data_IF_055688974286
#
_entry.id   IF_055688974286
#
_cell.length_a   1.000
_cell.length_b   1.000
_cell.length_c   1.000
_cell.angle_alpha   90.00
_cell.angle_beta   90.00
_cell.angle_gamma   90.00
#
_symmetry.space_group_name_H-M   'P 1'
#
loop_
_entity.id
_entity.type
_entity.pdbx_description
1 polymer ?
#
# COMPACT_ATOMS: atom_id res chain seq x y z
N UNK A 1 16.83 9.60 1.49
CA UNK A 1 15.75 9.04 2.43
C UNK A 1 15.09 10.07 3.88
N UNK A 2 13.99 10.94 3.51
CA UNK A 2 13.82 11.62 4.56
C UNK A 2 12.63 10.48 5.02
N UNK A 3 12.91 10.05 6.41
CA UNK A 3 12.38 9.45 7.53
C UNK A 3 10.83 10.44 7.52
N UNK A 4 9.55 10.00 7.06
CA UNK A 4 8.50 10.74 7.66
C UNK A 4 7.25 10.27 8.83
N UNK A 5 7.69 11.39 9.75
CA UNK A 5 7.73 10.71 11.08
C UNK A 5 6.83 10.21 11.14
N UNK A 6 6.44 9.09 11.89
CA UNK A 6 5.34 7.90 12.46
C UNK A 6 4.28 9.25 13.06
N UNK A 7 4.42 10.03 13.59
CA UNK A 7 3.61 11.03 14.39
C UNK A 7 2.60 11.67 13.36
N UNK A 8 2.94 11.98 12.13
CA UNK A 8 2.23 12.66 11.54
C UNK A 8 0.96 11.67 11.13
N UNK A 9 1.29 10.67 10.35
CA UNK A 9 0.05 9.11 10.30
C UNK A 9 -0.97 9.23 11.32
N UNK A 10 0.02 9.53 12.44
CA UNK A 10 -1.57 9.00 13.58
C UNK A 10 -2.00 10.24 13.84
N UNK A 11 -1.23 11.84 13.93
CA UNK A 11 -2.10 13.34 13.66
C UNK A 11 -3.07 13.28 12.65
N UNK A 12 -3.11 12.85 11.64
CA UNK A 12 -3.42 13.52 10.34
C UNK A 12 -5.07 11.92 10.67
N UNK A 13 -4.87 10.87 11.37
CA UNK A 13 -6.46 10.04 11.77
C UNK A 13 -6.89 10.30 12.81
N UNK A 14 -6.07 11.08 13.85
CA UNK A 14 -7.10 12.08 14.96
C UNK A 14 -7.58 13.56 14.26
N UNK A 15 -6.57 13.95 13.68
CA UNK A 15 -7.47 15.34 13.23
C UNK A 15 -8.74 15.10 12.41
N UNK A 16 -8.99 13.95 11.60
CA UNK A 16 -9.69 13.78 10.37
C UNK A 16 -11.23 13.60 11.41
N UNK A 17 -10.59 12.89 12.72
CA UNK A 17 -11.68 12.27 13.83
C UNK A 17 -12.17 13.65 14.60
N UNK A 18 -11.49 14.69 14.76
CA UNK A 18 -11.42 15.35 15.77
C UNK A 18 -12.34 16.60 15.09
N UNK A 19 -12.09 16.78 13.76
CA UNK A 19 -13.23 18.10 12.73
C UNK A 19 -14.43 17.44 12.80
N UNK A 20 -14.75 16.41 12.85
CA UNK A 20 -16.18 16.36 13.21
C UNK A 20 -16.80 15.76 14.23
N UNK A 21 -16.39 16.28 15.57
CA UNK A 21 -16.63 16.40 16.50
C UNK A 21 -16.75 17.57 17.43
N UNK A 22 -16.80 18.62 16.76
CA UNK A 22 -16.54 19.95 17.18
C UNK A 22 -18.03 20.47 16.22
N UNK A 23 -18.57 20.15 15.24
CA UNK A 23 -19.71 20.30 14.40
C UNK A 23 -20.86 19.91 15.28
N UNK A 24 -20.74 18.70 16.11
CA UNK A 24 -22.01 18.35 16.65
C UNK A 24 -22.13 18.71 18.18
N UNK A 25 -20.93 19.69 18.20
CA UNK A 25 -21.51 19.64 20.31
C UNK A 25 -21.76 21.33 20.46
N UNK A 26 -22.24 22.19 19.41
CA UNK A 26 -22.44 23.58 19.22
C UNK A 26 -24.70 23.60 19.13
N UNK A 27 -25.01 22.12 18.82
CA UNK A 27 -26.54 21.91 18.89
C UNK A 27 -26.90 21.32 20.35
N UNK A 28 -26.50 20.97 21.44
CA UNK A 28 -27.16 20.68 22.35
C UNK A 28 -26.85 21.35 23.77
N UNK A 29 -26.32 22.53 24.01
CA UNK A 29 -26.42 23.25 25.03
C UNK A 29 -28.08 24.25 24.61
N UNK A 30 -28.86 23.62 24.93
CA UNK A 30 -30.24 24.17 24.99
C UNK A 30 -31.38 23.02 25.30
N UNK A 31 -31.36 22.85 26.53
CA UNK A 31 -32.45 22.28 27.41
C UNK A 31 -32.73 21.99 28.40
N UNK A 32 -33.02 22.62 29.61
CA UNK A 32 -33.64 22.47 30.59
C UNK A 32 -32.80 21.54 31.91
N UNK A 33 -32.82 22.81 32.93
CA UNK A 33 -32.74 22.55 34.64
C UNK A 33 -34.09 21.55 34.69
N UNK A 34 -33.99 21.43 36.54
CA UNK A 34 -34.35 21.48 37.49
C UNK A 34 -34.87 19.99 37.91
N UNK A 35 -34.15 19.54 39.18
CA UNK A 35 -35.05 18.97 40.53
C UNK A 35 -35.65 18.09 40.50
N UNK A 36 -34.94 17.80 42.05
CA UNK A 36 -35.79 16.48 42.68
C UNK A 36 -35.06 15.58 43.81
N UNK A 37 -35.06 15.90 44.88
CA UNK A 37 -34.41 15.12 45.62
C UNK A 37 -35.66 14.21 46.46
N UNK A 38 -35.13 12.83 46.54
CA UNK A 38 -35.63 12.06 47.51
C UNK A 38 -34.95 10.58 48.10
N UNK A 39 -34.70 9.98 48.95
CA UNK A 39 -34.47 9.20 49.70
C UNK A 39 -34.01 7.41 49.03
N UNK A 40 -32.85 7.26 49.67
CA UNK A 40 -32.26 5.85 49.58
C UNK A 40 -33.03 4.94 50.23
N UNK A 41 -33.43 3.86 49.50
CA UNK A 41 -33.76 2.59 49.95
C UNK A 41 -33.15 1.52 49.35
N UNK A 42 -31.68 0.73 49.33
CA UNK A 42 -30.98 0.26 48.53
C UNK A 42 -31.86 -0.89 47.88
N UNK A 43 -32.08 -1.15 46.73
CA UNK A 43 -32.45 -2.75 45.74
C UNK A 43 -31.35 -3.65 45.95
N UNK A 44 -30.77 -4.73 46.28
CA UNK A 44 -30.39 -5.98 46.24
C UNK A 44 -29.93 -5.83 44.74
N UNK A 45 -28.75 -5.78 43.72
CA UNK A 45 -28.09 -5.05 42.97
C UNK A 45 -28.41 -6.84 41.97
N UNK A 46 -29.27 -7.40 41.79
CA UNK A 46 -29.39 -8.53 40.40
C UNK A 46 -28.18 -7.77 39.34
N UNK A 47 -27.09 -8.52 39.30
CA UNK A 47 -26.27 -7.55 37.81
C UNK A 47 -26.87 -7.94 36.81
N UNK A 48 -27.71 -6.95 36.16
CA UNK A 48 -28.52 -6.45 34.95
C UNK A 48 -26.99 -6.50 34.04
N UNK A 49 -27.01 -7.56 33.30
CA UNK A 49 -25.92 -7.96 32.23
C UNK A 49 -26.02 -6.77 31.09
N UNK A 50 -25.46 -5.75 31.43
CA UNK A 50 -26.02 -4.72 30.33
C UNK A 50 -25.80 -5.35 29.11
N UNK A 51 -26.76 -5.10 28.20
CA UNK A 51 -27.16 -5.22 26.64
C UNK A 51 -26.61 -4.15 26.01
N UNK A 52 -25.29 -4.77 24.96
CA UNK A 52 -24.75 -3.73 23.80
C UNK A 52 -25.38 -4.08 22.94
N UNK A 53 -25.69 -3.28 21.83
CA UNK A 53 -26.87 -3.11 20.51
C UNK A 53 -26.00 -2.35 19.93
N UNK A 54 -26.00 -2.48 18.49
CA UNK A 54 -25.43 -1.65 17.49
C UNK A 54 -26.10 -2.49 15.83
N UNK A 55 -25.37 -1.74 14.85
CA UNK A 55 -25.92 -2.54 13.62
C UNK A 55 -24.14 -2.44 12.86
N UNK A 56 -23.85 -2.73 12.51
CA UNK A 56 -22.53 -1.90 11.33
C UNK A 56 -22.57 -3.08 9.91
N UNK A 57 -22.78 -2.10 8.70
CA UNK A 57 -22.63 -2.62 7.34
C UNK A 57 -24.13 -3.35 7.79
N UNK A 58 -24.37 -4.84 6.69
CA UNK A 58 -25.62 -5.70 7.44
C UNK A 58 -25.75 -6.91 8.04
N UNK A 59 -24.47 -6.50 9.47
CA UNK A 59 -24.48 -7.04 10.99
C UNK A 59 -24.88 -6.36 12.11
N UNK A 60 -25.72 -7.56 12.55
CA UNK A 60 -26.17 -7.05 14.23
C UNK A 60 -25.62 -7.51 15.10
N UNK A 61 -24.62 -6.31 16.16
CA UNK A 61 -24.08 -7.29 17.06
C UNK A 61 -25.09 -6.81 18.56
N UNK A 62 -25.57 -7.90 18.90
CA UNK A 62 -26.29 -7.67 20.27
C UNK A 62 -25.88 -8.82 21.12
N UNK A 63 -25.75 -8.28 22.22
CA UNK A 63 -24.99 -9.21 24.13
C UNK A 63 -24.74 -8.26 24.88
N UNK A 64 -24.28 -9.48 25.76
CA UNK A 64 -23.18 -8.86 26.56
C UNK A 64 -21.64 -8.10 25.86
N UNK A 65 -21.13 -7.37 26.24
CA UNK A 65 -20.02 -6.98 26.15
C UNK A 65 -18.57 -8.01 25.81
N UNK A 66 -19.19 -9.00 26.62
CA UNK A 66 -18.07 -10.48 26.18
C UNK A 66 -18.49 -10.90 25.12
N UNK A 67 -19.36 -11.41 24.64
CA UNK A 67 -19.89 -11.75 23.12
C UNK A 67 -19.77 -10.66 22.38
N UNK A 68 -20.18 -9.90 21.96
CA UNK A 68 -19.35 -8.81 21.12
C UNK A 68 -17.85 -8.84 21.13
N UNK A 69 -17.16 -8.37 21.85
CA UNK A 69 -15.84 -8.49 22.26
C UNK A 69 -15.46 -9.86 21.40
N UNK A 70 -15.71 -10.84 21.75
CA UNK A 70 -15.38 -12.12 20.91
C UNK A 70 -15.22 -12.60 19.77
N UNK A 71 -16.78 -11.53 19.40
CA UNK A 71 -17.32 -11.59 17.45
C UNK A 71 -15.66 -10.98 16.90
N UNK A 72 -16.00 -9.48 17.48
CA UNK A 72 -15.03 -9.05 16.85
C UNK A 72 -13.33 -9.43 16.93
N UNK A 73 -13.33 -9.88 17.91
CA UNK A 73 -11.83 -10.83 18.17
C UNK A 73 -11.73 -11.86 16.90
N UNK A 74 -12.73 -12.59 16.79
CA UNK A 74 -12.82 -13.90 15.76
C UNK A 74 -12.67 -12.82 14.41
N UNK A 75 -13.35 -11.68 14.00
CA UNK A 75 -13.13 -11.15 13.05
C UNK A 75 -12.22 -10.45 12.53
N UNK A 76 -11.12 -9.86 13.53
CA UNK A 76 -9.98 -9.15 13.66
C UNK A 76 -9.17 -10.36 13.28
N UNK A 77 -9.17 -11.52 13.71
CA UNK A 77 -8.21 -12.89 13.48
C UNK A 77 -8.71 -13.32 12.07
N UNK A 78 -9.64 -13.11 11.48
CA UNK A 78 -10.08 -13.80 10.11
C UNK A 78 -8.66 -13.95 9.15
N UNK A 79 -8.45 -15.16 8.45
CA UNK A 79 -7.63 -15.25 7.88
C UNK A 79 -7.68 -14.23 6.27
N UNK A 80 -8.55 -13.29 5.98
CA UNK A 80 -8.93 -12.38 5.25
C UNK A 80 -8.17 -11.53 5.61
N UNK A 81 -7.77 -11.22 6.89
CA UNK A 81 -6.99 -10.27 7.27
C UNK A 81 -5.16 -10.64 7.46
N UNK A 82 -5.03 -11.78 7.36
CA UNK A 82 -4.07 -12.06 7.94
C UNK A 82 -2.58 -11.44 6.79
N UNK A 83 -2.69 -10.74 5.80
CA UNK A 83 -1.68 -9.81 5.18
C UNK A 83 -1.47 -8.93 5.49
N UNK A 84 -2.21 -8.26 6.91
CA UNK A 84 -1.94 -6.82 7.06
C UNK A 84 -0.86 -6.25 7.74
N UNK A 85 -0.29 -5.17 6.70
CA UNK A 85 1.36 -4.75 7.61
C UNK A 85 1.49 -4.67 8.94
N UNK A 86 2.36 -4.88 9.59
CA UNK A 86 2.83 -4.70 10.96
C UNK A 86 1.96 -3.12 11.80
N UNK A 87 2.64 -2.26 10.87
CA UNK A 87 2.08 -1.16 11.77
C UNK A 87 0.72 -0.75 11.27
N UNK A 88 -0.28 -1.06 10.77
CA UNK A 88 -1.62 -1.29 10.47
C UNK A 88 -2.21 -2.26 11.57
N UNK A 89 -1.80 -3.77 11.22
CA UNK A 89 -1.78 -4.35 13.03
C UNK A 89 -2.01 -3.60 14.24
N UNK A 90 -0.38 -2.57 14.20
CA UNK A 90 -0.67 -2.60 15.66
C UNK A 90 -1.88 -0.85 15.91
N UNK A 91 -2.33 0.04 15.05
CA UNK A 91 -3.11 0.62 15.17
C UNK A 91 -4.44 -0.23 15.58
N UNK A 92 -4.75 -1.08 14.47
CA UNK A 92 -6.09 -1.84 14.62
C UNK A 92 -5.79 -2.53 16.35
N UNK A 93 -5.12 -3.36 16.40
CA UNK A 93 -4.74 -3.93 18.01
C UNK A 93 -4.71 -2.76 18.97
N UNK A 94 -4.57 -1.42 18.69
CA UNK A 94 -5.03 -0.82 20.15
C UNK A 94 -6.29 0.17 19.49
N UNK A 95 -7.40 -0.13 18.56
CA UNK A 95 -8.46 0.29 18.59
C UNK A 95 -9.24 -1.07 19.06
N UNK A 96 -8.83 -1.95 18.98
CA UNK A 96 -9.33 -3.28 19.65
C UNK A 96 -9.38 -3.05 21.05
N UNK A 97 -8.59 -3.10 21.74
CA UNK A 97 -8.03 -2.88 23.31
C UNK A 97 -9.15 -1.87 23.45
N UNK A 98 -8.99 -0.87 23.38
CA UNK A 98 -9.66 0.90 23.64
C UNK A 98 -11.06 0.55 23.67
N UNK A 99 -11.46 -0.91 22.39
CA UNK A 99 -12.93 -1.27 22.40
C UNK A 99 -13.26 -2.03 23.56
N UNK A 100 -12.54 -2.99 24.03
CA UNK A 100 -12.48 -3.62 24.44
C UNK A 100 -12.52 -3.53 26.53
N UNK A 101 -12.15 -2.07 26.57
CA UNK A 101 -11.62 -1.90 28.12
C UNK A 101 -12.98 -1.08 28.29
N UNK A 102 -13.83 -0.49 27.42
CA UNK A 102 -14.47 0.55 27.55
C UNK A 102 -15.95 -0.25 28.17
N UNK A 103 -16.74 -0.03 29.34
CA UNK A 103 -17.59 -0.33 29.99
C UNK A 103 -18.93 0.17 29.86
N UNK A 104 -18.82 1.73 29.04
CA UNK A 104 -19.87 2.51 28.72
C UNK A 104 -20.82 2.02 27.73
N UNK A 105 -21.87 1.25 27.24
CA UNK A 105 -22.21 0.96 26.19
C UNK A 105 -22.26 1.95 25.45
N UNK A 106 -22.60 3.43 25.14
CA UNK A 106 -21.93 4.23 24.05
C UNK A 106 -21.01 4.28 23.73
N UNK A 107 -19.99 4.33 25.05
CA UNK A 107 -18.79 4.57 24.54
C UNK A 107 -17.46 3.02 23.74
N UNK A 108 -17.98 2.12 24.37
CA UNK A 108 -18.46 0.41 23.42
C UNK A 108 -18.70 0.65 22.09
N UNK A 109 -20.17 1.04 21.73
CA UNK A 109 -20.39 1.11 20.33
C UNK A 109 -19.25 2.27 19.96
N UNK A 110 -19.34 3.42 19.83
CA UNK A 110 -18.64 3.89 19.35
C UNK A 110 -16.82 3.33 19.07
N UNK A 111 -16.56 2.44 19.85
CA UNK A 111 -15.15 2.51 19.82
C UNK A 111 -15.42 1.47 18.85
N UNK A 112 -16.09 0.41 19.15
CA UNK A 112 -16.57 -0.71 18.58
C UNK A 112 -16.43 -0.41 16.88
N UNK A 113 -17.43 0.53 16.34
CA UNK A 113 -17.83 1.41 15.11
C UNK A 113 -16.24 1.85 14.40
N UNK A 114 -15.30 2.09 15.15
CA UNK A 114 -14.21 2.72 14.69
C UNK A 114 -13.45 1.76 14.92
N UNK A 115 -13.47 0.87 15.51
CA UNK A 115 -12.41 -0.70 14.82
C UNK A 115 -12.75 -1.05 14.00
N UNK A 116 -14.21 -1.46 13.19
CA UNK A 116 -14.48 -1.89 12.00
C UNK A 116 -14.67 -0.99 11.15
N UNK A 117 -14.44 0.06 11.32
CA UNK A 117 -14.25 1.01 9.86
C UNK A 117 -12.96 1.30 9.63
N UNK A 118 -12.17 0.93 10.42
CA UNK A 118 -10.28 0.78 10.34
C UNK A 118 -10.20 -0.50 9.85
N UNK A 119 -10.68 -1.88 10.09
CA UNK A 119 -10.67 -3.09 9.73
C UNK A 119 -11.09 -3.10 8.23
N UNK A 120 -12.11 -2.62 8.19
CA UNK A 120 -12.96 -3.05 6.20
C UNK A 120 -12.36 -1.89 5.62
N UNK A 121 -11.74 -0.73 6.68
CA UNK A 121 -11.15 0.59 5.39
C UNK A 121 -9.81 -0.13 4.69
N UNK A 122 -9.12 -1.10 5.58
CA UNK A 122 -8.26 -2.32 5.02
C UNK A 122 -8.70 -3.25 3.99
N UNK A 123 -9.72 -3.94 4.30
CA UNK A 123 -9.98 -4.52 3.52
C UNK A 123 -10.58 -4.02 2.30
N UNK A 124 -11.00 -2.72 1.60
CA UNK A 124 -11.23 -2.40 0.79
C UNK A 124 -10.12 -1.68 0.09
N UNK A 125 -9.13 -0.84 0.75
CA UNK A 125 -7.67 -0.85 0.56
C UNK A 125 -6.70 -2.17 -0.30
N UNK A 126 -7.24 -3.32 -0.10
CA UNK A 126 -6.36 -4.53 -0.52
C UNK A 126 -7.09 -4.61 -1.62
N UNK A 127 -8.31 -4.44 -1.92
CA UNK A 127 -8.71 -4.46 -2.97
C UNK A 127 -8.47 -3.04 -4.01
N UNK A 128 -8.28 -1.76 -4.01
CA UNK A 128 -7.49 -0.97 -4.52
C UNK A 128 -6.58 -1.33 -5.12
N UNK A 129 -5.47 -1.91 -4.20
CA UNK A 129 -4.36 -1.97 -4.17
C UNK A 129 -4.41 -2.91 -5.24
N UNK A 130 -4.55 -4.12 -4.90
CA UNK A 130 -4.69 -5.07 -6.06
C UNK A 130 -4.87 -4.75 -7.52
N UNK A 131 -5.82 -4.09 -7.58
CA UNK A 131 -6.60 -4.09 -8.77
C UNK A 131 -5.50 -2.83 -9.34
N UNK A 132 -4.78 -1.64 -8.59
CA UNK A 132 -4.41 -0.68 -9.34
C UNK A 132 -2.72 -1.51 -9.90
N UNK A 133 -2.39 -2.42 -8.92
CA UNK A 133 -1.06 -3.41 -9.32
C UNK A 133 -0.91 -4.04 -10.24
N UNK A 134 -2.35 -4.83 -10.58
CA UNK A 134 -2.57 -5.61 -11.45
C UNK A 134 -2.89 -4.75 -12.74
N UNK A 135 -3.28 -3.33 -12.86
CA UNK A 135 -3.27 -2.85 -13.82
C UNK A 135 -2.09 -2.20 -14.55
N UNK A 136 -1.54 -1.51 -13.43
CA UNK A 136 0.30 -1.24 -13.83
C UNK A 136 1.31 -2.47 -14.24
N UNK A 137 0.93 -3.55 -13.98
CA UNK A 137 1.43 -4.58 -14.75
C UNK A 137 1.54 -4.76 -16.08
N UNK A 138 0.22 -5.01 -16.07
CA UNK A 138 -0.42 -4.94 -17.37
C UNK A 138 -0.06 -3.79 -18.40
N UNK A 139 -0.10 -2.84 -17.83
CA UNK A 139 0.25 -1.28 -18.80
C UNK A 139 1.44 -1.30 -18.76
N UNK A 140 2.19 -2.13 -18.42
CA UNK A 140 4.10 -2.24 -18.00
C UNK A 140 4.04 -3.58 -19.23
N UNK A 141 3.84 -4.32 -19.36
CA UNK A 141 3.77 -5.64 -19.99
C UNK A 141 2.97 -4.91 -21.68
N UNK A 142 2.51 -4.41 -21.52
CA UNK A 142 2.29 -4.03 -22.89
C UNK A 142 3.11 -2.87 -23.62
N UNK A 143 3.63 -1.90 -23.09
CA UNK A 143 4.73 -1.34 -23.85
C UNK A 143 6.20 -1.56 -23.73
N UNK A 144 6.33 -3.28 -22.91
CA UNK A 144 7.96 -3.64 -22.99
C UNK A 144 8.51 -3.99 -24.36
N UNK A 145 7.54 -3.64 -25.33
CA UNK A 145 8.31 -4.09 -27.04
C UNK A 145 8.66 -3.27 -27.55
N UNK A 146 7.99 -1.83 -26.98
CA UNK A 146 8.18 -0.49 -27.55
C UNK A 146 9.27 -0.17 -27.12
N UNK A 147 9.85 -0.39 -25.07
CA UNK A 147 10.56 0.47 -24.85
C UNK A 147 11.81 -0.64 -25.26
N UNK A 148 11.50 -2.11 -25.48
CA UNK A 148 12.48 -3.14 -25.66
C UNK A 148 13.34 -2.09 -26.90
N UNK A 149 12.60 -1.85 -27.44
CA UNK A 149 13.23 -1.05 -29.28
C UNK A 149 13.97 -0.16 -28.93
N UNK A 150 13.32 0.98 -27.84
CA UNK A 150 14.25 2.15 -27.47
C UNK A 150 15.24 2.36 -27.22
N UNK A 151 15.16 1.10 -26.08
CA UNK A 151 16.32 0.75 -25.13
C UNK A 151 17.46 -0.05 -26.15
N UNK A 152 17.01 -0.93 -27.21
CA UNK A 152 18.87 -0.72 -28.09
C UNK A 152 18.67 -0.14 -29.23
N UNK A 153 18.09 0.79 -29.75
CA UNK A 153 18.60 1.83 -30.79
C UNK A 153 19.19 2.38 -29.66
N UNK A 154 19.33 2.84 -28.98
CA UNK A 154 19.86 4.08 -27.85
C UNK A 154 21.14 3.43 -27.54
N UNK A 155 21.60 2.05 -27.14
CA UNK A 155 22.52 1.48 -27.02
C UNK A 155 23.05 1.29 -28.52
N UNK A 156 22.45 0.81 -29.56
CA UNK A 156 23.51 0.86 -30.66
C UNK A 156 24.09 2.11 -31.26
N UNK A 157 23.00 2.81 -30.99
CA UNK A 157 23.48 4.42 -31.47
C UNK A 157 24.83 4.64 -30.39
N UNK A 158 24.85 4.63 -29.36
CA UNK A 158 26.38 5.06 -28.17
C UNK A 158 27.29 4.25 -28.78
N UNK A 159 26.79 3.04 -28.82
CA UNK A 159 27.83 1.84 -29.00
C UNK A 159 28.86 2.58 -30.84
N UNK A 160 28.06 2.50 -31.80
CA UNK A 160 28.76 2.92 -32.92
C UNK A 160 29.25 4.33 -33.02
N UNK A 161 28.92 5.52 -31.97
CA UNK A 161 29.36 6.18 -31.95
C UNK A 161 30.51 6.45 -31.04
N UNK A 162 30.90 5.51 -29.93
CA UNK A 162 32.17 4.73 -29.64
C UNK A 162 32.66 4.41 -30.36
N UNK A 163 32.78 3.79 -31.23
CA UNK A 163 33.62 2.64 -31.96
C UNK A 163 34.13 3.85 -33.43
N UNK A 164 33.20 4.82 -33.83
CA UNK A 164 33.57 5.69 -34.76
C UNK A 164 34.64 6.53 -33.94
N UNK A 165 34.70 7.19 -32.72
CA UNK A 165 35.52 7.86 -32.03
C UNK A 165 37.42 6.89 -31.75
N UNK A 166 36.92 5.98 -31.68
CA UNK A 166 38.46 5.51 -30.99
C UNK A 166 38.89 4.91 -32.50
N UNK A 167 37.81 4.28 -33.56
CA UNK A 167 38.54 4.76 -35.29
C UNK A 167 39.69 6.13 -35.54
N UNK A 168 38.68 7.22 -35.30
CA UNK A 168 38.61 8.30 -36.04
C UNK A 168 40.04 9.04 -34.71
N UNK A 169 39.84 8.85 -33.62
CA UNK A 169 41.01 9.86 -32.96
C UNK A 169 41.02 9.14 -31.74
N UNK A 170 41.75 8.41 -31.78
CA UNK A 170 42.00 7.51 -30.67
C UNK A 170 42.88 8.06 -29.44
N UNK A 171 43.38 8.69 -29.70
CA UNK A 171 43.67 9.93 -28.42
C UNK A 171 43.03 10.44 -27.67
N UNK A 172 41.99 10.37 -28.05
CA UNK A 172 40.98 11.37 -27.22
C UNK A 172 40.18 10.68 -26.29
N UNK A 173 41.10 10.23 -25.11
CA UNK A 173 40.87 9.72 -23.93
C UNK A 173 39.19 10.21 -22.98
N UNK A 174 39.60 11.35 -22.61
CA UNK A 174 38.19 12.18 -21.96
C UNK A 174 37.08 11.70 -22.73
N UNK A 175 37.18 11.78 -24.50
CA UNK A 175 35.86 11.57 -24.90
C UNK A 175 35.36 10.44 -24.88
N UNK A 176 36.70 9.34 -25.41
CA UNK A 176 36.77 7.55 -25.02
C UNK A 176 35.86 7.34 -23.95
N UNK A 177 36.65 7.75 -22.72
CA UNK A 177 35.67 7.80 -21.54
C UNK A 177 34.54 7.82 -21.28
N UNK A 178 34.23 9.15 -22.03
CA UNK A 178 32.58 9.82 -21.72
C UNK A 178 31.84 8.48 -22.49
N UNK A 179 31.89 8.38 -23.38
CA UNK A 179 30.78 7.49 -24.27
C UNK A 179 31.42 6.20 -24.13
N UNK A 180 32.35 5.44 -23.68
CA UNK A 180 31.81 4.02 -23.05
C UNK A 180 31.28 4.02 -21.83
N UNK A 181 31.33 5.21 -20.69
CA UNK A 181 30.12 5.02 -19.56
C UNK A 181 29.04 5.44 -20.57
N UNK A 182 28.26 6.11 -21.65
CA UNK A 182 27.30 6.07 -21.92
C UNK A 182 26.28 4.63 -22.51
N UNK A 183 27.81 4.50 -23.66
CA UNK A 183 27.51 3.00 -24.06
C UNK A 183 26.92 1.98 -22.73
N UNK A 184 27.80 1.92 -21.92
CA UNK A 184 27.74 0.42 -20.54
C UNK A 184 26.55 1.27 -19.85
N UNK A 185 26.54 2.28 -19.56
CA UNK A 185 24.68 2.90 -18.98
C UNK A 185 23.50 2.65 -19.72
N UNK A 186 23.85 2.37 -21.46
CA UNK A 186 22.72 2.02 -22.11
C UNK A 186 22.74 0.86 -22.36
N UNK A 187 23.53 -0.07 -22.59
CA UNK A 187 23.62 -1.25 -22.24
C UNK A 187 22.78 -1.78 -20.72
N UNK A 188 23.60 -1.84 -19.90
CA UNK A 188 22.55 -1.79 -18.48
C UNK A 188 20.95 -2.00 -18.65
N UNK A 189 20.69 -0.72 -19.27
CA UNK A 189 19.38 -0.42 -18.92
C UNK A 189 18.51 -0.95 -19.93
N UNK A 190 19.24 -1.42 -21.59
CA UNK A 190 18.49 -2.46 -22.09
C UNK A 190 18.30 -3.99 -21.33
N UNK A 191 19.60 -4.53 -20.88
CA UNK A 191 19.69 -5.91 -20.07
C UNK A 191 18.92 -5.85 -19.28
N UNK A 192 19.00 -5.02 -18.11
CA UNK A 192 17.95 -4.90 -17.08
C UNK A 192 16.24 -5.30 -17.46
N UNK A 193 16.08 -4.01 -18.29
CA UNK A 193 14.79 -4.15 -19.23
C UNK A 193 14.47 -5.81 -19.67
N UNK A 194 14.93 -6.30 -20.24
CA UNK A 194 15.31 -7.04 -20.68
C UNK A 194 14.96 -8.63 -19.88
N UNK A 195 16.03 -8.49 -18.71
CA UNK A 195 15.32 -8.98 -17.61
C UNK A 195 13.62 -9.40 -17.11
N UNK A 196 13.49 -7.35 -17.04
CA UNK A 196 12.06 -7.65 -16.61
C UNK A 196 11.15 -8.15 -17.32
N UNK A 197 11.15 -8.25 -18.53
CA UNK A 197 10.41 -8.45 -19.70
C UNK A 197 10.33 -10.01 -19.46
N UNK A 198 11.21 -10.71 -19.32
CA UNK A 198 11.13 -12.36 -19.23
C UNK A 198 10.98 -12.48 -18.14
N UNK A 199 10.53 -11.75 -16.82
CA UNK A 199 9.67 -11.72 -15.43
C UNK A 199 8.24 -11.90 -15.80
N UNK A 200 7.88 -10.73 -16.34
CA UNK A 200 5.96 -9.93 -16.84
C UNK A 200 5.62 -10.81 -17.83
N UNK A 201 6.76 -11.61 -18.38
CA UNK A 201 5.78 -12.78 -19.75
C UNK A 201 5.42 -14.00 -19.38
N UNK A 202 5.77 -14.06 -17.56
CA UNK A 202 4.98 -15.19 -16.90
C UNK A 202 4.26 -14.67 -16.26
N UNK A 203 3.99 -13.43 -16.13
CA UNK A 203 2.63 -12.70 -15.50
C UNK A 203 1.27 -13.22 -16.18
N UNK A 204 -0.15 -13.35 -16.05
CA UNK A 204 -0.81 -13.59 -16.44
C UNK A 204 -1.92 -13.43 -15.45
N UNK A 205 -3.27 -12.31 -16.02
CA UNK A 205 -4.36 -12.32 -14.79
C UNK A 205 -4.32 -11.60 -13.65
N UNK A 206 -5.55 -11.78 -12.86
CA UNK A 206 -5.17 -11.23 -11.56
C UNK A 206 -4.38 -12.18 -10.76
N UNK A 207 -4.20 -13.65 -10.80
CA UNK A 207 -3.40 -14.08 -10.26
C UNK A 207 -1.79 -13.94 -9.68
N UNK A 208 -1.23 -12.88 -10.45
CA UNK A 208 -0.30 -11.66 -10.67
C UNK A 208 -0.05 -11.63 -8.98
N UNK A 209 -1.50 -11.02 -8.57
CA UNK A 209 -1.60 -9.90 -6.96
C UNK A 209 -2.04 -11.48 -6.05
N UNK A 210 -2.95 -11.70 -6.29
CA UNK A 210 -3.53 -13.21 -5.25
C UNK A 210 -2.87 -13.78 -5.18
N UNK A 211 -2.10 -14.29 -6.14
CA UNK A 211 -1.10 -15.54 -5.82
C UNK A 211 0.33 -15.25 -6.13
N UNK A 212 1.03 -13.91 -5.98
CA UNK A 212 2.13 -13.51 -6.11
C UNK A 212 3.46 -14.56 -6.45
N UNK A 213 4.29 -14.46 -7.01
CA UNK A 213 5.54 -15.11 -6.65
C UNK A 213 6.50 -14.10 -5.52
N UNK A 214 7.76 -14.42 -5.43
CA UNK A 214 8.58 -13.91 -4.44
C UNK A 214 8.71 -12.43 -4.81
N UNK A 215 8.61 -11.97 -6.06
CA UNK A 215 9.25 -10.57 -6.69
C UNK A 215 8.11 -9.71 -5.88
N UNK A 216 7.20 -10.27 -6.92
CA UNK A 216 5.66 -9.17 -6.36
C UNK A 216 5.22 -9.39 -4.82
N UNK A 217 5.64 -10.73 -4.06
CA UNK A 217 5.14 -10.07 -2.96
C UNK A 217 6.40 -9.72 -2.02
N UNK A 218 7.15 -9.71 -2.29
CA UNK A 218 8.35 -8.48 -1.68
C UNK A 218 7.83 -7.20 -2.02
N UNK A 219 7.15 -6.43 -3.69
CA UNK A 219 7.58 -5.84 -3.75
C UNK A 219 5.94 -5.22 -3.10
N UNK A 220 4.93 -6.52 -2.78
CA UNK A 220 3.58 -5.69 -2.37
C UNK A 220 4.03 -5.32 -0.93
N UNK A 221 4.79 -6.31 -0.46
CA UNK A 221 5.13 -5.98 1.19
C UNK A 221 5.63 -4.65 1.61
N UNK A 222 6.91 -4.00 0.53
CA UNK A 222 7.56 -2.69 0.85
C UNK A 222 6.27 -2.06 0.36
N UNK A 223 5.96 -1.82 -0.23
CA UNK A 223 4.53 -0.86 -1.17
C UNK A 223 3.42 -0.60 0.05
N UNK A 224 3.10 -1.58 0.46
CA UNK A 224 1.44 -1.56 1.04
C UNK A 224 1.20 -0.17 2.03
N UNK A 225 2.40 0.50 2.86
CA UNK A 225 2.47 1.32 3.56
C UNK A 225 2.06 2.68 2.65
N UNK A 226 2.70 2.93 1.86
CA UNK A 226 2.82 4.06 1.38
C UNK A 226 1.27 3.97 0.17
N UNK A 227 0.95 2.90 -0.73
CA UNK A 227 0.02 2.70 -1.12
C UNK A 227 -1.54 3.12 -0.13
N UNK A 228 -1.50 2.61 1.05
CA UNK A 228 -2.29 2.28 2.49
C UNK A 228 -2.81 4.22 2.66
N UNK A 229 -1.17 4.68 2.86
CA UNK A 229 -1.34 6.09 2.95
C UNK A 229 -2.18 6.85 1.94
N UNK A 230 -1.79 6.66 0.97
CA UNK A 230 -2.13 7.10 -0.88
C UNK A 230 -4.17 7.02 -0.76
N UNK A 231 -4.62 6.19 0.06
CA UNK A 231 -5.62 5.32 -0.04
C UNK A 231 -6.91 6.19 1.07
N UNK A 232 -5.84 6.43 2.46
CA UNK A 232 -6.51 6.90 3.73
C UNK A 232 -6.61 8.51 3.21
N UNK A 233 -5.82 9.29 2.45
CA UNK A 233 -5.79 10.82 1.74
C UNK A 233 -6.79 10.67 1.18
N UNK A 234 -7.24 9.30 0.14
CA UNK A 234 -8.90 9.76 -0.62
C UNK A 234 -7.78 10.02 -1.97
N UNK A 235 -6.25 9.68 -2.06
CA UNK A 235 -5.91 10.17 -3.65
C UNK A 235 -5.34 8.70 -4.28
N UNK A 236 -6.61 7.81 -4.33
CA UNK A 236 -6.35 6.21 -5.45
C UNK A 236 -6.16 6.80 -6.55
N UNK A 237 -6.54 7.79 -6.82
CA UNK A 237 -6.16 8.11 -9.05
C UNK A 237 -4.43 8.21 -8.54
N UNK A 238 -3.44 8.78 -7.55
CA UNK A 238 -2.42 8.73 -7.61
C UNK A 238 -1.81 7.37 -7.12
N UNK A 239 -2.37 6.64 -6.81
CA UNK A 239 -1.91 5.03 -6.54
C UNK A 239 -1.59 4.35 -7.59
N UNK A 240 -1.95 4.38 -8.91
CA UNK A 240 -1.07 3.64 -10.02
C UNK A 240 0.12 4.16 -10.85
N UNK A 241 0.01 5.15 -10.68
CA UNK A 241 0.76 6.21 -11.35
C UNK A 241 2.28 6.13 -10.41
N UNK A 242 2.08 6.01 -9.00
CA UNK A 242 3.12 5.85 -7.52
C UNK A 242 3.47 4.39 -7.71
N UNK A 243 2.26 3.37 -8.32
CA UNK A 243 2.93 2.04 -8.45
C UNK A 243 3.78 1.67 -9.42
N UNK A 244 3.34 2.32 -10.18
CA UNK A 244 4.04 2.14 -11.71
C UNK A 244 5.51 2.61 -11.85
N UNK A 245 5.74 3.58 -11.01
CA UNK A 245 7.12 4.24 -10.79
C UNK A 245 8.09 3.18 -10.11
N UNK A 246 7.32 3.07 -8.53
CA UNK A 246 8.18 1.61 -8.05
C UNK A 246 8.13 0.18 -8.48
N UNK A 247 7.21 -0.27 -9.03
CA UNK A 247 7.64 -1.48 -9.53
C UNK A 247 8.56 -1.20 -10.42
N UNK A 248 9.28 -0.56 -11.40
CA UNK A 248 10.12 -0.05 -12.99
C UNK A 248 11.20 -0.25 -11.72
N UNK A 249 10.99 1.11 -10.90
CA UNK A 249 12.57 1.02 -9.82
C UNK A 249 12.89 -0.11 -9.00
N UNK A 250 12.15 -1.10 -8.71
CA UNK A 250 12.26 -2.20 -7.88
C UNK A 250 12.60 -3.34 -8.84
N UNK A 251 12.35 -3.58 -9.98
CA UNK A 251 12.77 -4.60 -11.08
C UNK A 251 14.05 -4.20 -11.60
N UNK A 252 14.55 -2.93 -11.72
CA UNK A 252 15.62 -2.53 -12.23
C UNK A 252 16.73 -3.13 -11.40
N UNK A 253 16.86 -2.72 -10.10
CA UNK A 253 17.66 -2.68 -8.77
C UNK A 253 17.91 -4.07 -8.89
N UNK A 254 16.52 -5.24 -8.82
CA UNK A 254 16.82 -6.54 -8.77
C UNK A 254 17.42 -7.04 -10.12
N UNK A 255 17.32 -6.53 -11.13
CA UNK A 255 17.69 -7.06 -12.20
C UNK A 255 19.56 -6.85 -12.31
N UNK A 256 20.11 -5.80 -11.67
CA UNK A 256 21.62 -5.74 -11.39
C UNK A 256 22.38 -6.22 -11.28
N UNK A 257 22.27 -6.96 -10.11
CA UNK A 257 23.03 -8.67 -9.70
C UNK A 257 22.76 -9.37 -10.69
N UNK A 258 22.03 -9.51 -11.09
CA UNK A 258 21.38 -10.77 -12.52
C UNK A 258 21.56 -10.39 -13.35
N UNK A 259 22.47 -9.45 -14.31
CA UNK A 259 22.36 -9.31 -15.43
C UNK A 259 24.11 -9.49 -16.17
N UNK A 260 24.45 -9.95 -17.29
CA UNK A 260 25.37 -10.71 -17.62
C UNK A 260 25.82 -9.74 -18.76
N UNK A 261 26.26 -8.50 -19.03
CA UNK A 261 26.37 -8.06 -20.43
C UNK A 261 27.00 -8.31 -21.44
N UNK A 262 27.95 -9.17 -20.88
CA UNK A 262 28.33 -9.84 -22.29
C UNK A 262 27.46 -10.62 -23.10
N UNK A 263 26.35 -11.13 -22.43
CA UNK A 263 25.48 -12.22 -23.00
C UNK A 263 24.04 -11.19 -23.91
N UNK A 264 24.59 -9.89 -24.41
CA UNK A 264 23.62 -9.41 -24.91
C UNK A 264 23.47 -9.88 -26.36
N UNK A 265 22.26 -9.96 -26.73
CA UNK A 265 22.00 -10.22 -28.26
C UNK A 265 20.95 -9.37 -29.01
N UNK A 266 21.34 -8.90 -30.04
CA UNK A 266 20.82 -7.69 -31.02
C UNK A 266 19.47 -8.34 -31.23
N UNK A 267 18.15 -7.58 -31.01
CA UNK A 267 16.99 -8.27 -31.56
C UNK A 267 16.01 -7.66 -32.72
N UNK A 268 16.37 -6.45 -33.04
CA UNK A 268 15.98 -5.31 -34.15
C UNK A 268 16.84 -4.74 -35.00
N UNK A 269 17.98 -5.22 -35.27
CA UNK A 269 18.96 -4.38 -35.76
C UNK A 269 19.70 -5.38 -36.82
N UNK A 270 19.32 -5.96 -38.00
CA UNK A 270 19.98 -6.98 -38.40
C UNK A 270 21.64 -6.71 -38.67
N UNK A 271 22.51 -7.59 -38.73
CA UNK A 271 23.84 -7.69 -38.40
C UNK A 271 24.49 -6.91 -39.32
N UNK A 272 24.97 -5.08 -39.03
CA UNK A 272 25.51 -3.96 -39.38
C UNK A 272 26.79 -4.91 -40.23
#
# INVERSE_FOLDING_TARGET
>A
MKSFSFTIVFLLIYHIHAQQNERNFVKIEESNNNGGVSQFVAPKSTIGSKIYKFKYRSESYKGTRLEITSKLRALKNDSKFAGIPSEIKTVLNELFKNTKHQAIPRLYKKNAIIFLDALYSYEEFVIAYDNSLHEVVGKIKTDMRYIDFKFERQFTKAKVKLDRVIKENPESTKEIDRLEKDARNSLIKLISHRWMKKKFETYKGIDIVKKPDALIKEFKETEAMNAFNLFQEKEIEKMSPYLENQIIDFFYKKSIPEIHPDQLELNYIDKI
#
